data_IF_075458575852
#
_entry.id   IF_075458575852
#
_cell.length_a   1.000
_cell.length_b   1.000
_cell.length_c   1.000
_cell.angle_alpha   90.00
_cell.angle_beta   90.00
_cell.angle_gamma   90.00
#
_symmetry.space_group_name_H-M   'P 1'
#
loop_
_entity.id
_entity.type
_entity.pdbx_description
1 polymer ?
#
# COMPACT_ATOMS: atom_id res chain seq x y z
N UNK A 1 -44.43 11.55 18.31
CA UNK A 1 -45.13 11.09 17.11
C UNK A 1 -44.50 9.62 16.86
N UNK A 2 -45.34 8.86 16.80
CA UNK A 2 -44.53 7.62 16.24
C UNK A 2 -44.34 7.24 14.64
N UNK A 3 -43.69 6.97 13.87
CA UNK A 3 -43.50 6.87 12.51
C UNK A 3 -44.42 5.50 12.04
N UNK A 4 -44.79 6.58 10.86
CA UNK A 4 -45.99 5.20 10.42
C UNK A 4 -45.65 4.42 9.66
N UNK A 5 -45.90 3.25 9.54
CA UNK A 5 -45.30 1.84 9.08
C UNK A 5 -45.76 1.99 7.11
N UNK A 6 -44.85 2.04 6.41
CA UNK A 6 -45.03 1.72 5.34
C UNK A 6 -45.76 1.01 4.32
N UNK A 7 -46.23 -0.16 4.83
CA UNK A 7 -47.44 -1.62 4.36
C UNK A 7 -48.24 -0.99 4.96
N UNK A 8 -48.89 0.24 5.16
CA UNK A 8 -50.35 -0.04 5.18
C UNK A 8 -50.77 0.63 4.39
N UNK A 9 -50.46 0.87 3.03
CA UNK A 9 -51.10 2.06 1.93
C UNK A 9 -51.41 0.70 0.56
N UNK A 10 -51.53 -0.04 0.56
CA UNK A 10 -51.27 -0.89 -0.25
C UNK A 10 -53.08 -2.09 -0.30
N UNK A 11 -53.55 -1.75 -1.24
CA UNK A 11 -55.18 -2.35 -1.15
C UNK A 11 -54.93 -3.92 -1.11
N UNK A 12 -55.98 -4.34 -0.73
CA UNK A 12 -56.11 -5.93 -0.16
C UNK A 12 -56.29 -6.41 -1.39
N UNK A 13 -56.58 -6.09 -2.32
CA UNK A 13 -56.14 -6.42 -4.42
C UNK A 13 -54.36 -6.58 -4.56
N UNK A 14 -53.94 -5.53 -4.02
CA UNK A 14 -52.24 -4.92 -4.44
C UNK A 14 -51.71 -6.33 -3.84
N UNK A 15 -51.94 -6.58 -2.28
CA UNK A 15 -51.45 -7.91 -1.74
C UNK A 15 -51.33 -9.18 -1.90
N UNK A 16 -52.68 -9.52 -2.72
CA UNK A 16 -53.26 -10.96 -3.26
C UNK A 16 -52.91 -11.03 -4.80
N UNK A 17 -52.22 -10.17 -5.40
CA UNK A 17 -51.84 -9.96 -6.81
C UNK A 17 -50.19 -10.50 -6.77
N UNK A 18 -50.02 -9.84 -5.05
CA UNK A 18 -48.00 -9.85 -4.67
C UNK A 18 -47.89 -11.44 -4.81
N UNK A 19 -48.79 -11.67 -3.73
CA UNK A 19 -48.75 -13.36 -3.24
C UNK A 19 -48.65 -14.02 -3.89
N UNK A 20 -50.11 -13.76 -5.13
CA UNK A 20 -49.96 -15.39 -6.49
C UNK A 20 -48.98 -15.24 -7.26
N UNK A 21 -48.26 -13.79 -7.36
CA UNK A 21 -46.65 -14.06 -7.73
C UNK A 21 -45.73 -14.68 -7.36
N UNK A 22 -45.51 -14.29 -6.10
CA UNK A 22 -44.71 -15.04 -5.17
C UNK A 22 -44.73 -16.54 -5.22
N UNK A 23 -46.43 -17.08 -4.91
CA UNK A 23 -46.71 -18.75 -5.33
C UNK A 23 -46.15 -19.13 -6.82
N UNK A 24 -46.51 -18.49 -7.61
CA UNK A 24 -45.71 -18.92 -9.10
C UNK A 24 -44.51 -18.78 -9.32
N UNK A 25 -43.43 -17.69 -8.75
CA UNK A 25 -42.71 -18.44 -8.36
C UNK A 25 -41.75 -19.11 -7.71
N UNK A 26 -42.02 -19.29 -7.06
CA UNK A 26 -42.11 -20.84 -5.97
C UNK A 26 -41.98 -21.83 -6.84
N UNK A 27 -43.35 -22.18 -7.27
CA UNK A 27 -43.78 -23.20 -8.22
C UNK A 27 -43.04 -23.22 -9.40
N UNK A 28 -42.33 -22.16 -10.19
CA UNK A 28 -41.50 -22.34 -11.62
C UNK A 28 -40.37 -22.68 -10.63
N UNK A 29 -39.53 -22.43 -9.41
CA UNK A 29 -38.47 -22.57 -9.05
C UNK A 29 -38.08 -24.11 -8.54
N UNK A 30 -39.47 -24.73 -8.55
CA UNK A 30 -39.30 -26.43 -7.63
C UNK A 30 -38.95 -27.85 -8.35
N UNK A 31 -38.93 -26.92 -9.99
CA UNK A 31 -39.56 -28.16 -10.76
C UNK A 31 -37.67 -28.45 -11.13
N UNK A 32 -36.87 -28.13 -11.05
CA UNK A 32 -35.05 -28.61 -11.40
C UNK A 32 -34.68 -28.73 -10.07
N UNK A 33 -34.28 -29.49 -9.47
CA UNK A 33 -33.16 -30.03 -8.71
C UNK A 33 -31.67 -28.91 -9.27
N UNK A 34 -30.82 -28.33 -8.56
CA UNK A 34 -29.78 -27.78 -8.64
C UNK A 34 -28.71 -28.56 -8.96
N UNK A 35 -28.50 -28.30 -10.08
CA UNK A 35 -27.15 -29.39 -11.11
C UNK A 35 -26.18 -29.16 -9.75
N UNK A 36 -25.47 -30.02 -9.38
CA UNK A 36 -24.65 -30.03 -8.19
C UNK A 36 -23.22 -29.76 -9.45
N UNK A 37 -22.97 -28.60 -9.54
CA UNK A 37 -21.56 -28.32 -10.20
C UNK A 37 -20.83 -28.78 -9.25
N UNK A 38 -19.73 -29.79 -9.51
CA UNK A 38 -18.94 -30.48 -8.84
C UNK A 38 -17.67 -29.61 -9.33
N UNK A 39 -16.90 -29.11 -8.15
CA UNK A 39 -15.57 -28.42 -8.18
C UNK A 39 -15.11 -28.64 -8.96
N UNK A 40 -13.74 -28.48 -9.89
CA UNK A 40 -12.74 -29.29 -10.66
C UNK A 40 -11.94 -29.57 -9.43
N UNK A 41 -11.31 -31.09 -9.59
CA UNK A 41 -10.57 -31.78 -9.17
C UNK A 41 -9.45 -30.80 -9.07
N UNK A 42 -8.64 -30.67 -7.39
CA UNK A 42 -7.60 -29.91 -7.54
C UNK A 42 -6.80 -31.04 -8.67
N UNK A 43 -5.36 -30.15 -8.88
CA UNK A 43 -4.51 -31.28 -10.23
C UNK A 43 -4.00 -31.85 -9.66
N UNK A 44 -3.63 -33.13 -10.11
CA UNK A 44 -2.89 -34.30 -9.84
C UNK A 44 -1.75 -34.17 -9.06
N UNK A 45 -0.98 -34.82 -8.72
CA UNK A 45 0.42 -34.56 -8.00
C UNK A 45 1.32 -34.25 -9.70
N UNK A 46 1.37 -34.76 -10.65
CA UNK A 46 2.12 -34.58 -11.39
C UNK A 46 2.31 -33.04 -12.13
N UNK A 47 1.29 -32.58 -12.18
CA UNK A 47 1.43 -30.90 -12.79
C UNK A 47 2.08 -30.27 -11.54
N UNK A 48 2.96 -30.65 -10.74
CA UNK A 48 3.63 -29.30 -9.86
C UNK A 48 5.16 -29.53 -9.93
N UNK A 49 5.45 -30.43 -10.91
CA UNK A 49 6.81 -30.17 -11.50
C UNK A 49 7.62 -29.24 -12.52
N UNK A 50 6.13 -28.49 -13.09
CA UNK A 50 6.55 -27.40 -13.38
C UNK A 50 6.85 -26.10 -12.92
N UNK A 51 6.81 -25.97 -11.83
CA UNK A 51 6.97 -24.75 -10.76
C UNK A 51 8.54 -25.10 -9.91
N UNK A 52 9.57 -24.97 -9.92
CA UNK A 52 10.39 -25.16 -9.73
C UNK A 52 11.08 -23.79 -9.43
N UNK A 53 11.99 -23.81 -8.20
CA UNK A 53 11.62 -22.34 -7.70
C UNK A 53 12.97 -21.63 -7.98
N UNK A 54 13.44 -22.48 -9.16
CA UNK A 54 14.67 -21.88 -9.85
C UNK A 54 13.83 -20.61 -11.05
N UNK A 55 12.95 -20.60 -11.17
CA UNK A 55 12.35 -19.51 -12.32
C UNK A 55 12.19 -18.41 -11.71
N UNK A 56 12.38 -18.19 -10.39
CA UNK A 56 12.18 -17.01 -9.96
C UNK A 56 13.21 -15.84 -10.09
N UNK A 57 14.76 -16.35 -10.70
CA UNK A 57 16.32 -15.78 -10.73
C UNK A 57 16.59 -14.93 -12.05
N UNK A 58 15.63 -15.48 -12.78
CA UNK A 58 16.01 -14.70 -14.40
C UNK A 58 14.91 -13.55 -14.64
N UNK A 59 16.40 -12.23 -14.06
CA UNK A 59 15.60 -11.16 -14.36
C UNK A 59 16.37 -10.44 -16.06
N UNK A 60 16.54 -11.32 -16.76
CA UNK A 60 17.51 -10.65 -18.02
C UNK A 60 16.56 -10.88 -19.31
N UNK A 61 15.15 -10.54 -19.22
CA UNK A 61 14.19 -10.76 -20.45
C UNK A 61 14.34 -9.38 -20.92
N UNK A 62 14.57 -8.48 -21.86
CA UNK A 62 14.80 -7.19 -22.22
C UNK A 62 13.13 -7.42 -22.53
N UNK A 63 12.16 -5.98 -21.54
CA UNK A 63 11.50 -5.46 -22.60
C UNK A 63 9.90 -5.83 -21.84
N UNK A 64 10.21 -6.57 -20.18
CA UNK A 64 8.98 -6.67 -19.09
C UNK A 64 8.98 -5.68 -18.62
N UNK A 65 8.51 -4.79 -18.45
CA UNK A 65 8.21 -3.96 -16.73
C UNK A 65 7.23 -4.85 -15.95
N UNK A 66 7.61 -5.37 -15.08
CA UNK A 66 7.06 -6.23 -14.09
C UNK A 66 6.80 -4.91 -13.04
N UNK A 67 5.49 -4.71 -12.75
CA UNK A 67 5.35 -3.25 -11.81
C UNK A 67 5.43 -3.58 -10.40
N UNK A 68 5.78 -4.97 -9.86
CA UNK A 68 5.63 -5.53 -8.74
C UNK A 68 6.80 -6.10 -8.57
N UNK A 69 7.91 -5.29 -7.28
CA UNK A 69 8.56 -6.03 -6.93
C UNK A 69 8.51 -7.53 -5.64
N UNK A 70 8.72 -8.59 -6.84
CA UNK A 70 8.69 -9.86 -5.33
C UNK A 70 10.27 -9.75 -4.76
N UNK A 71 9.79 -8.94 -3.19
CA UNK A 71 10.92 -9.36 -2.53
C UNK A 71 10.33 -10.52 -1.16
N UNK A 72 11.43 -11.44 -1.32
CA UNK A 72 11.93 -12.01 -0.24
C UNK A 72 12.73 -11.13 0.84
N UNK A 73 12.46 -11.27 1.89
CA UNK A 73 12.97 -10.58 3.04
C UNK A 73 14.27 -10.92 2.85
N UNK A 74 15.36 -10.08 2.54
CA UNK A 74 16.92 -10.45 2.67
C UNK A 74 17.20 -9.54 3.74
N UNK A 75 16.94 -8.36 4.43
CA UNK A 75 17.34 -7.66 4.95
C UNK A 75 16.37 -7.60 6.06
N UNK A 76 16.35 -8.14 7.30
CA UNK A 76 15.82 -7.83 8.69
C UNK A 76 15.30 -6.36 8.36
N UNK A 77 13.70 -6.30 8.72
CA UNK A 77 13.17 -4.56 8.99
C UNK A 77 13.08 -4.53 10.26
N UNK A 78 13.67 -3.41 10.65
CA UNK A 78 13.88 -2.94 12.34
C UNK A 78 12.77 -2.19 12.03
N UNK A 79 11.16 -2.34 11.95
CA UNK A 79 10.67 -1.25 11.93
C UNK A 79 10.14 -1.00 13.17
N UNK A 80 10.26 0.44 13.18
CA UNK A 80 10.25 1.41 14.49
C UNK A 80 8.71 2.03 14.44
N UNK A 81 7.20 1.59 15.34
CA UNK A 81 6.09 1.86 15.11
C UNK A 81 5.73 1.64 16.49
N UNK A 82 4.51 2.60 16.80
CA UNK A 82 4.25 2.24 18.25
C UNK A 82 3.87 0.77 18.16
N UNK A 83 4.09 -0.01 19.28
CA UNK A 83 4.07 -1.23 19.84
C UNK A 83 2.81 -1.74 19.41
N UNK A 84 1.20 -0.89 19.47
CA UNK A 84 -0.05 -1.29 20.12
C UNK A 84 -0.53 -1.16 18.20
N UNK A 85 0.18 -0.63 17.74
CA UNK A 85 -0.25 -0.94 16.06
C UNK A 85 0.24 -1.67 15.86
N UNK A 86 1.69 -2.09 15.76
CA UNK A 86 2.28 -3.06 15.28
C UNK A 86 1.98 -4.97 16.26
N UNK A 87 1.23 -4.64 17.17
CA UNK A 87 0.80 -5.82 17.97
C UNK A 87 -0.52 -5.76 16.90
N UNK A 88 -1.38 -4.87 16.70
CA UNK A 88 -2.64 -5.16 16.23
C UNK A 88 -2.50 -5.37 14.48
N UNK A 89 -1.82 -4.84 13.61
CA UNK A 89 -1.19 -5.48 12.60
C UNK A 89 -1.12 -6.42 12.75
N UNK A 90 0.05 -7.34 13.33
CA UNK A 90 0.65 -8.63 13.47
C UNK A 90 -0.65 -9.79 13.90
N UNK A 91 -1.34 -8.89 14.82
CA UNK A 91 -3.01 -10.32 15.19
C UNK A 91 -3.99 -10.12 13.45
N UNK A 92 -3.39 -9.09 12.95
CA UNK A 92 -4.42 -9.18 11.66
C UNK A 92 -3.51 -9.90 10.88
N UNK A 93 -1.88 -10.37 10.59
CA UNK A 93 -1.41 -10.73 9.42
C UNK A 93 -1.27 -12.86 9.98
N UNK A 94 -1.43 -12.81 11.59
CA UNK A 94 -1.72 -14.39 12.01
C UNK A 94 -3.34 -14.74 12.01
N UNK A 95 -4.17 -13.69 11.42
CA UNK A 95 -5.52 -14.18 11.69
C UNK A 95 -5.73 -15.35 10.33
N UNK A 96 -6.52 -16.63 11.07
CA UNK A 96 -6.97 -17.22 9.99
C UNK A 96 -8.00 -17.32 9.35
N UNK A 97 -8.83 -15.88 9.41
CA UNK A 97 -10.01 -15.10 7.95
C UNK A 97 -9.22 -14.40 7.75
N UNK A 98 -9.54 -14.06 6.12
CA UNK A 98 -9.39 -12.79 5.15
C UNK A 98 -9.50 -11.77 5.80
N UNK A 99 -8.43 -10.81 5.92
CA UNK A 99 -8.69 -9.42 6.74
C UNK A 99 -7.68 -8.59 5.11
N UNK A 100 -8.39 -7.35 4.97
CA UNK A 100 -7.33 -6.61 4.34
C UNK A 100 -7.40 -5.23 5.04
N UNK A 101 -6.21 -4.52 5.27
CA UNK A 101 -5.56 -3.24 5.86
C UNK A 101 -5.55 -2.74 5.29
N UNK A 102 -6.29 -0.71 5.80
CA UNK A 102 -5.52 0.02 4.90
C UNK A 102 -4.79 0.68 5.79
N UNK A 103 -3.60 1.52 5.72
CA UNK A 103 -2.80 2.24 6.54
C UNK A 103 -2.78 3.67 6.12
N UNK A 104 -2.98 4.51 6.73
CA UNK A 104 -3.18 6.00 6.29
C UNK A 104 -2.16 6.10 6.94
N UNK A 105 -1.61 7.63 6.54
CA UNK A 105 -0.68 8.78 7.24
C UNK A 105 0.02 9.58 6.43
N UNK A 106 1.19 10.33 6.38
CA UNK A 106 1.67 11.63 6.08
C UNK A 106 2.90 10.29 4.94
N UNK A 107 3.23 11.19 3.91
CA UNK A 107 4.73 10.24 3.31
C UNK A 107 5.79 10.20 3.96
N UNK A 108 5.98 8.87 4.16
CA UNK A 108 7.76 8.82 4.56
C UNK A 108 7.31 8.40 6.03
N UNK A 109 6.27 8.32 6.80
CA UNK A 109 6.52 7.92 7.87
C UNK A 109 6.07 6.36 8.33
N UNK A 110 6.42 4.98 7.59
CA UNK A 110 6.49 3.62 7.62
C UNK A 110 5.30 2.96 7.07
N UNK A 111 4.19 3.42 6.28
CA UNK A 111 3.58 2.35 6.34
C UNK A 111 4.10 1.17 5.48
N UNK A 112 4.69 1.93 4.07
CA UNK A 112 5.04 0.84 3.28
C UNK A 112 6.18 -0.34 4.16
N UNK A 113 7.19 -0.20 5.08
CA UNK A 113 7.64 -0.76 6.09
C UNK A 113 7.17 -1.62 6.88
N UNK A 114 5.98 -0.99 7.24
CA UNK A 114 4.93 -1.90 8.08
C UNK A 114 4.54 -3.42 7.42
N UNK A 115 3.97 -3.06 5.91
CA UNK A 115 3.87 -4.13 5.33
C UNK A 115 4.82 -5.42 5.01
N UNK A 116 6.33 -5.13 4.90
CA UNK A 116 7.39 -5.63 4.69
C UNK A 116 7.58 -6.40 6.43
N UNK A 117 7.63 -5.61 6.77
CA UNK A 117 7.85 -5.90 8.64
C UNK A 117 6.59 -6.98 8.76
N UNK A 118 5.75 -6.89 8.41
CA UNK A 118 4.33 -7.83 8.83
C UNK A 118 4.27 -9.60 7.91
N UNK A 119 5.07 -9.19 6.62
CA UNK A 119 5.52 -10.05 6.14
C UNK A 119 6.51 -11.35 6.51
N UNK A 120 7.53 -10.35 7.17
CA UNK A 120 9.02 -11.03 7.71
C UNK A 120 8.33 -11.53 9.15
N UNK A 121 7.20 -10.75 9.80
CA UNK A 121 7.29 -11.71 11.13
C UNK A 121 6.01 -12.75 11.42
N UNK A 122 5.41 -12.81 9.66
CA UNK A 122 4.37 -14.05 9.58
C UNK A 122 4.86 -15.27 8.85
N UNK A 123 6.35 -14.90 8.22
CA UNK A 123 6.69 -15.50 7.49
C UNK A 123 6.34 -15.59 5.66
N UNK A 124 5.16 -14.91 5.62
CA UNK A 124 4.84 -14.62 4.40
C UNK A 124 5.60 -14.16 3.23
N UNK A 125 5.27 -14.36 2.34
CA UNK A 125 5.97 -13.98 0.63
C UNK A 125 5.38 -12.81 0.78
N UNK A 126 6.27 -11.54 0.06
CA UNK A 126 5.70 -10.13 -0.15
C UNK A 126 5.67 -9.47 -1.67
N UNK A 127 4.68 -8.82 -1.90
CA UNK A 127 4.38 -8.24 -2.93
C UNK A 127 4.19 -6.93 -2.91
N UNK A 128 4.79 -6.11 -3.49
CA UNK A 128 4.41 -4.61 -3.17
C UNK A 128 4.57 -4.32 -4.73
N UNK A 129 3.09 -3.79 -4.82
CA UNK A 129 2.38 -3.24 -6.00
C UNK A 129 2.74 -1.63 -6.02
N UNK A 130 2.86 -0.66 -6.81
CA UNK A 130 2.95 0.65 -6.70
C UNK A 130 1.31 1.28 -7.44
N UNK A 131 0.87 1.23 -6.89
CA UNK A 131 -0.68 1.47 -7.72
C UNK A 131 -0.53 2.71 -8.47
N UNK A 132 0.18 3.79 -8.03
CA UNK A 132 1.02 5.00 -8.94
C UNK A 132 0.60 4.53 -10.78
N UNK A 133 1.17 3.37 -10.74
CA UNK A 133 1.82 2.87 -12.07
C UNK A 133 0.68 2.43 -13.53
N UNK A 134 -0.25 1.32 -12.25
CA UNK A 134 -1.27 0.82 -12.55
C UNK A 134 -2.12 1.87 -13.45
N UNK A 135 -2.80 1.67 -14.54
CA UNK A 135 -3.54 2.40 -15.64
C UNK A 135 -4.76 1.71 -15.88
N UNK A 136 -4.57 0.26 -16.35
CA UNK A 136 -5.79 -0.57 -16.72
C UNK A 136 -6.01 -1.89 -16.11
N UNK A 137 -7.52 -2.58 -15.73
CA UNK A 137 -7.73 -3.30 -14.89
C UNK A 137 -6.89 -4.77 -15.35
N UNK A 138 -6.21 -5.04 -16.71
CA UNK A 138 -6.08 -5.97 -16.99
C UNK A 138 -4.27 -5.96 -16.15
N UNK A 139 -3.99 -4.72 -16.28
CA UNK A 139 -2.22 -4.35 -15.80
C UNK A 139 -2.27 -5.35 -14.03
N UNK A 140 -3.63 -5.76 -13.23
CA UNK A 140 -3.61 -6.28 -12.19
C UNK A 140 -3.02 -7.93 -13.01
N UNK A 141 -3.66 -8.60 -13.91
CA UNK A 141 -4.16 -10.10 -14.41
C UNK A 141 -3.29 -10.46 -15.00
N UNK A 142 -2.83 -9.95 -16.21
CA UNK A 142 -1.57 -10.41 -17.37
C UNK A 142 -1.76 -9.57 -18.23
N UNK A 143 -1.26 -10.20 -19.18
CA UNK A 143 -1.47 -9.68 -20.78
C UNK A 143 -1.01 -11.08 -22.01
N UNK A 144 -1.40 -10.30 -23.11
CA UNK A 144 -1.11 -11.87 -24.46
C UNK A 144 0.04 -11.75 -24.63
N UNK A 145 0.99 -12.38 -25.06
CA UNK A 145 2.30 -12.42 -25.53
C UNK A 145 2.49 -13.60 -26.35
N UNK A 146 3.18 -13.49 -27.23
CA UNK A 146 3.50 -14.29 -28.40
C UNK A 146 4.92 -15.14 -27.95
N UNK A 147 4.48 -16.19 -27.86
CA UNK A 147 5.39 -17.33 -27.56
C UNK A 147 5.22 -18.87 -28.05
N UNK A 148 6.31 -19.12 -29.01
CA UNK A 148 6.34 -20.02 -29.83
C UNK A 148 5.69 -19.97 -31.14
N UNK A 149 5.08 -19.06 -31.49
CA UNK A 149 4.62 -18.57 -32.64
C UNK A 149 3.19 -18.82 -32.36
N UNK A 150 2.28 -18.98 -31.07
CA UNK A 150 1.21 -18.82 -30.88
C UNK A 150 1.08 -17.51 -29.54
N UNK A 151 -0.30 -17.02 -29.90
CA UNK A 151 -0.75 -16.23 -28.70
C UNK A 151 -0.97 -16.81 -27.11
N UNK A 152 -0.52 -16.64 -26.07
CA UNK A 152 -0.40 -17.46 -24.87
C UNK A 152 -0.90 -16.28 -24.07
N UNK A 153 -1.46 -16.36 -23.08
CA UNK A 153 -1.59 -15.57 -21.49
C UNK A 153 -0.82 -15.86 -20.66
N UNK A 154 -0.37 -14.28 -20.34
CA UNK A 154 0.67 -14.17 -19.48
C UNK A 154 0.09 -13.84 -17.68
N UNK A 155 0.10 -14.27 -17.08
CA UNK A 155 0.30 -13.79 -15.48
C UNK A 155 0.70 -12.99 -14.89
N UNK A 156 0.54 -12.23 -14.22
CA UNK A 156 1.29 -11.14 -13.58
C UNK A 156 1.67 -12.01 -12.46
N UNK A 157 2.45 -11.21 -11.95
CA UNK A 157 3.33 -11.94 -10.08
C UNK A 157 2.47 -11.74 -9.38
N UNK A 158 1.34 -10.50 -9.35
CA UNK A 158 0.41 -10.42 -9.03
C UNK A 158 -0.57 -11.43 -8.83
N UNK A 159 -1.33 -11.84 -9.89
CA UNK A 159 -2.34 -13.21 -10.31
C UNK A 159 -1.31 -14.32 -9.19
N UNK A 160 -0.02 -14.92 -9.83
CA UNK A 160 0.79 -16.01 -9.20
C UNK A 160 0.68 -15.76 -7.62
N UNK A 161 1.49 -14.69 -6.88
CA UNK A 161 0.93 -15.14 -5.75
C UNK A 161 -0.20 -14.86 -5.39
N UNK A 162 -1.12 -14.07 -5.10
CA UNK A 162 -2.79 -14.38 -4.90
C UNK A 162 -3.34 -15.70 -5.16
N UNK A 163 -3.17 -16.10 -6.19
CA UNK A 163 -3.04 -17.62 -5.97
C UNK A 163 -2.37 -18.80 -5.15
N UNK A 164 -1.33 -18.47 -5.21
CA UNK A 164 -0.41 -19.43 -4.71
C UNK A 164 -0.80 -19.21 -3.49
N UNK A 165 -0.94 -18.10 -2.52
CA UNK A 165 -1.38 -18.03 -1.32
C UNK A 165 -0.31 -17.86 -0.31
N UNK A 166 -0.40 -17.49 0.86
CA UNK A 166 0.50 -17.47 2.06
C UNK A 166 1.61 -15.97 1.77
N UNK A 167 0.87 -14.98 1.49
CA UNK A 167 1.72 -14.01 1.37
C UNK A 167 0.86 -12.54 1.95
N UNK A 168 1.55 -11.68 2.00
CA UNK A 168 1.59 -10.10 1.96
C UNK A 168 1.14 -9.42 0.58
N UNK A 169 0.14 -8.78 0.11
CA UNK A 169 0.12 -8.31 -0.81
C UNK A 169 -0.07 -6.28 -0.53
N UNK A 170 0.98 -5.56 -0.39
CA UNK A 170 1.28 -4.49 -0.22
C UNK A 170 0.81 -3.99 -1.44
N UNK A 171 -0.07 -3.07 -1.36
CA UNK A 171 -1.14 -1.95 -2.52
C UNK A 171 -0.87 -0.69 -2.27
N UNK A 172 0.85 -0.31 -2.78
CA UNK A 172 1.36 1.23 -2.39
C UNK A 172 0.93 2.53 -3.66
N UNK A 173 0.81 3.39 -2.32
CA UNK A 173 -0.26 4.48 -3.09
C UNK A 173 -1.57 4.34 -3.43
N UNK A 174 -2.37 3.57 -3.18
CA UNK A 174 -3.97 2.79 -3.37
C UNK A 174 -4.47 4.35 -4.40
N UNK A 175 -4.50 4.94 -3.52
CA UNK A 175 -5.33 6.24 -3.89
C UNK A 175 -4.71 6.83 -5.00
N UNK A 176 -3.58 6.38 -5.55
CA UNK A 176 -3.01 7.70 -7.16
C UNK A 176 -3.61 6.71 -7.91
N UNK A 177 -4.22 5.35 -8.43
CA UNK A 177 -4.49 4.50 -9.11
C UNK A 177 -6.00 4.37 -9.68
N UNK A 178 -6.32 5.19 -10.76
CA UNK A 178 -7.66 5.34 -10.97
C UNK A 178 -9.04 4.31 -10.66
N UNK A 179 -9.85 5.14 -10.19
CA UNK A 179 -11.13 4.50 -9.51
C UNK A 179 -11.62 3.23 -10.56
N UNK A 180 -11.86 3.64 -12.01
CA UNK A 180 -12.35 2.40 -12.41
C UNK A 180 -11.17 1.34 -12.60
N UNK A 181 -9.47 1.36 -12.55
CA UNK A 181 -8.68 0.37 -12.29
C UNK A 181 -8.73 -0.51 -10.70
N UNK A 182 -9.19 0.66 -9.69
CA UNK A 182 -9.40 -0.29 -8.40
C UNK A 182 -10.49 -1.44 -8.91
N UNK A 183 -12.23 -0.72 -9.18
CA UNK A 183 -12.51 -1.91 -9.49
C UNK A 183 -12.53 -3.40 -9.83
N UNK A 184 -11.70 -3.42 -10.57
CA UNK A 184 -10.74 -4.72 -10.66
C UNK A 184 -10.40 -5.78 -9.81
N UNK A 185 -10.34 -4.93 -8.93
CA UNK A 185 -9.47 -5.84 -7.34
C UNK A 185 -10.55 -5.88 -6.19
N UNK A 186 -11.94 -5.29 -6.29
CA UNK A 186 -12.78 -5.36 -5.63
C UNK A 186 -13.20 -6.62 -5.20
N UNK A 187 -13.87 -7.45 -5.86
CA UNK A 187 -13.89 -9.16 -5.98
C UNK A 187 -13.15 -9.89 -4.96
N UNK A 188 -11.62 -9.47 -5.24
CA UNK A 188 -10.36 -10.01 -4.90
C UNK A 188 -10.43 -9.33 -2.86
N UNK A 189 -10.99 -8.19 -2.57
CA UNK A 189 -10.67 -7.61 -1.70
C UNK A 189 -11.73 -8.40 -0.59
N UNK A 190 -12.95 -8.56 -1.56
CA UNK A 190 -14.61 -9.03 -0.25
C UNK A 190 -14.42 -10.16 -0.01
N UNK A 191 -15.64 -10.84 -0.06
CA UNK A 191 -15.60 -12.32 0.65
C UNK A 191 -15.60 -13.38 -0.01
N UNK A 192 -15.74 -12.93 -1.53
CA UNK A 192 -15.60 -14.12 -2.76
C UNK A 192 -14.36 -14.50 -2.88
N UNK A 193 -13.50 -13.37 -2.77
CA UNK A 193 -11.80 -13.74 -2.94
C UNK A 193 -11.89 -14.37 -4.29
N UNK A 194 -12.61 -13.95 -5.38
CA UNK A 194 -12.18 -14.59 -6.32
C UNK A 194 -12.59 -13.07 -8.01
N UNK A 195 -12.42 -13.18 -8.76
CA UNK A 195 -12.80 -12.45 -9.78
C UNK A 195 -12.53 -12.98 -11.13
N UNK A 196 -13.42 -13.21 -12.00
CA UNK A 196 -13.49 -13.60 -13.38
C UNK A 196 -12.46 -12.75 -14.19
N UNK A 197 -11.65 -13.59 -14.82
CA UNK A 197 -10.81 -12.33 -15.83
C UNK A 197 -10.83 -13.16 -17.57
N UNK A 198 -12.04 -12.30 -18.29
CA UNK A 198 -12.45 -12.64 -19.21
C UNK A 198 -11.32 -12.89 -20.54
N UNK A 199 -10.09 -12.36 -20.73
CA UNK A 199 -8.93 -12.51 -21.25
C UNK A 199 -8.68 -13.08 -21.18
N UNK A 200 -8.33 -13.88 -19.81
CA UNK A 200 -7.59 -15.15 -18.88
C UNK A 200 -8.22 -16.55 -19.57
N UNK A 201 -9.87 -16.54 -19.86
CA UNK A 201 -10.63 -17.32 -19.87
C UNK A 201 -10.89 -18.08 -18.65
N UNK A 202 -10.26 -17.92 -17.32
CA UNK A 202 -10.65 -18.01 -16.27
C UNK A 202 -11.00 -17.40 -14.91
N UNK A 203 -11.08 -17.91 -13.72
CA UNK A 203 -11.19 -16.79 -12.61
C UNK A 203 -9.90 -16.84 -11.88
N UNK A 204 -9.41 -15.16 -11.38
CA UNK A 204 -8.31 -15.60 -10.02
C UNK A 204 -8.81 -15.26 -8.91
N UNK A 205 -8.71 -16.87 -7.77
CA UNK A 205 -8.88 -16.65 -6.85
C UNK A 205 -8.15 -16.67 -5.95
N UNK A 206 -7.87 -15.76 -4.86
CA UNK A 206 -7.21 -15.86 -3.94
C UNK A 206 -7.27 -17.80 -3.08
N UNK A 207 -5.72 -17.68 -3.22
CA UNK A 207 -5.33 -19.02 -2.14
C UNK A 207 -4.97 -18.65 -0.45
N UNK A 208 -5.12 -19.42 0.45
CA UNK A 208 -5.11 -19.89 1.81
C UNK A 208 -4.33 -18.42 2.02
N UNK A 209 -4.48 -17.84 3.35
CA UNK A 209 -3.68 -16.97 4.31
C UNK A 209 -3.32 -15.59 3.24
N UNK A 210 -3.62 -15.39 1.99
CA UNK A 210 -3.42 -14.21 1.66
C UNK A 210 -4.02 -12.46 2.34
N UNK A 211 -3.26 -11.58 2.78
CA UNK A 211 -3.43 -10.46 3.77
C UNK A 211 -3.26 -9.39 2.78
N UNK A 212 -4.17 -8.35 2.57
CA UNK A 212 -4.06 -7.63 1.56
C UNK A 212 -3.81 -5.81 2.44
N UNK A 213 -2.50 -5.85 2.60
CA UNK A 213 -2.08 -3.93 2.66
C UNK A 213 -2.03 -2.84 1.93
N UNK A 214 -3.21 -2.01 2.06
CA UNK A 214 -2.93 -0.86 1.43
C UNK A 214 -2.69 0.62 2.31
N UNK A 215 -1.82 1.09 1.32
CA UNK A 215 -1.12 2.31 2.00
C UNK A 215 -1.78 3.80 1.07
N UNK A 216 -1.93 4.41 1.96
CA UNK A 216 -2.86 6.10 1.46
C UNK A 216 -2.43 6.81 2.01
N UNK A 217 -1.57 7.95 1.23
CA UNK A 217 -1.33 9.00 1.76
C UNK A 217 -2.10 10.56 2.16
N UNK A 218 -2.57 10.73 2.91
CA UNK A 218 -3.61 11.92 3.59
C UNK A 218 -2.48 13.34 4.19
N UNK A 219 -3.87 14.12 3.32
CA UNK A 219 -3.15 15.71 3.70
C UNK A 219 -3.21 16.41 1.97
N UNK A 220 -3.57 17.74 1.99
CA UNK A 220 -4.29 18.49 0.84
C UNK A 220 -2.79 18.55 -0.20
N UNK A 221 -1.58 18.04 0.25
CA UNK A 221 -0.39 18.48 -0.47
C UNK A 221 0.20 17.33 -1.51
N UNK A 222 -1.16 15.70 -1.35
CA UNK A 222 -0.82 15.12 -2.56
C UNK A 222 -1.41 15.16 -3.59
N UNK A 223 -0.88 16.16 -4.52
CA UNK A 223 -1.33 15.99 -6.10
C UNK A 223 -1.63 14.59 -6.49
N UNK A 224 -2.63 14.19 -7.33
CA UNK A 224 -2.75 13.04 -8.03
C UNK A 224 -3.50 12.16 -6.94
N UNK A 225 -3.59 12.63 -5.53
CA UNK A 225 -4.43 11.11 -5.12
C UNK A 225 -5.74 11.70 -4.52
N UNK A 226 -6.50 11.00 -5.46
CA UNK A 226 -7.97 10.90 -5.21
C UNK A 226 -8.58 10.28 -3.60
N UNK A 227 -9.57 10.93 -2.95
CA UNK A 227 -10.12 10.24 -2.22
C UNK A 227 -10.66 8.83 -2.44
N UNK A 228 -10.31 7.59 -1.80
CA UNK A 228 -10.43 6.20 -1.72
C UNK A 228 -11.90 6.21 -1.78
N UNK A 229 -12.36 5.83 -3.22
CA UNK A 229 -14.07 5.33 -3.48
C UNK A 229 -14.69 4.89 -2.09
N UNK A 230 -16.22 4.99 -1.26
CA UNK A 230 -16.19 4.46 -0.50
C UNK A 230 -16.49 2.62 -0.73
N UNK A 231 -17.20 2.48 -1.71
CA UNK A 231 -16.94 1.12 -1.84
C UNK A 231 -15.97 0.43 -1.61
N UNK A 232 -15.15 0.79 -2.02
CA UNK A 232 -13.57 0.46 -1.99
C UNK A 232 -13.21 0.84 -0.51
N UNK A 233 -13.26 1.73 0.21
CA UNK A 233 -13.22 1.93 1.56
C UNK A 233 -13.62 0.49 2.50
N UNK A 234 -14.93 0.60 2.32
CA UNK A 234 -15.28 -0.74 2.85
C UNK A 234 -15.01 -2.01 3.12
N UNK A 235 -14.05 -2.40 1.86
CA UNK A 235 -13.41 -3.73 1.58
C UNK A 235 -12.13 -3.77 2.68
N UNK A 236 -11.90 -2.38 3.52
CA UNK A 236 -10.66 -2.76 4.45
C UNK A 236 -11.47 -2.35 5.82
N UNK A 237 -11.56 -4.02 6.36
CA UNK A 237 -12.29 -4.06 7.59
C UNK A 237 -11.39 -3.16 8.57
N UNK A 238 -10.06 -2.85 8.32
CA UNK A 238 -9.03 -2.12 9.53
C UNK A 238 -8.73 -0.94 8.52
N UNK A 239 -8.81 -0.05 9.22
CA UNK A 239 -7.85 1.37 8.71
C UNK A 239 -7.21 1.70 9.84
N UNK A 240 -6.10 1.87 9.57
CA UNK A 240 -4.85 2.03 11.01
C UNK A 240 -4.32 3.48 10.58
N UNK A 241 -4.05 4.46 11.35
CA UNK A 241 -3.50 5.68 11.23
C UNK A 241 -2.07 5.45 11.72
N UNK A 242 -1.27 5.50 10.95
CA UNK A 242 0.69 5.66 11.28
C UNK A 242 1.45 7.23 10.72
N UNK A 243 0.95 7.84 11.95
CA UNK A 243 1.91 9.11 12.11
C UNK A 243 3.59 8.97 12.33
N UNK A 244 4.10 9.92 12.60
CA UNK A 244 5.61 10.07 12.36
C UNK A 244 5.54 9.12 14.20
N UNK A 245 7.02 9.36 14.03
CA UNK A 245 7.34 8.86 15.90
C UNK A 245 7.78 9.75 16.34
N UNK A 246 7.49 9.83 17.57
CA UNK A 246 8.00 10.73 18.61
C UNK A 246 9.25 10.94 18.52
N UNK A 247 9.66 11.80 19.17
CA UNK A 247 11.65 12.38 19.13
C UNK A 247 12.16 11.45 19.45
N UNK A 248 11.96 10.53 20.94
CA UNK A 248 13.23 9.87 21.52
C UNK A 248 12.66 8.71 20.59
N UNK A 249 11.77 7.91 20.17
CA UNK A 249 11.96 7.30 19.07
C UNK A 249 12.77 7.10 17.64
N UNK A 250 12.06 8.32 17.09
CA UNK A 250 13.16 8.54 16.03
C UNK A 250 14.86 8.94 16.23
N UNK A 251 14.62 9.42 17.59
CA UNK A 251 16.44 9.66 17.40
C UNK A 251 16.83 8.30 17.56
N UNK A 252 16.38 7.44 18.27
CA UNK A 252 16.97 5.80 18.23
C UNK A 252 16.93 5.29 16.92
N UNK A 253 15.77 5.38 16.34
CA UNK A 253 16.09 4.86 14.83
C UNK A 253 17.14 5.70 14.47
N UNK A 254 17.61 6.63 14.10
CA UNK A 254 18.72 7.23 13.58
C UNK A 254 19.56 6.54 14.40
N UNK A 255 20.10 6.67 15.07
CA UNK A 255 21.25 6.11 16.04
C UNK A 255 21.45 4.80 15.73
N UNK A 256 20.22 3.99 15.93
CA UNK A 256 20.09 2.38 14.94
C UNK A 256 20.97 2.37 13.47
N UNK A 257 20.60 3.29 12.81
CA UNK A 257 20.62 3.04 11.36
C UNK A 257 21.76 3.71 10.69
N UNK A 258 22.06 4.49 11.33
CA UNK A 258 23.50 5.41 11.26
C UNK A 258 24.44 5.46 12.40
N UNK A 259 25.09 4.18 12.87
CA UNK A 259 25.82 4.36 13.72
C UNK A 259 27.07 5.07 14.18
N UNK A 260 27.54 6.09 12.91
CA UNK A 260 28.54 7.37 13.21
C UNK A 260 27.89 8.41 13.31
N UNK A 261 26.20 8.51 13.10
CA UNK A 261 26.00 9.68 13.75
C UNK A 261 26.14 10.08 15.49
N UNK A 262 26.17 10.93 15.63
CA UNK A 262 26.57 11.01 17.17
C UNK A 262 24.61 11.73 17.48
N UNK A 263 24.75 11.14 19.05
CA UNK A 263 23.41 10.99 19.40
C UNK A 263 22.63 12.68 19.77
N UNK A 264 23.89 13.41 20.02
CA UNK A 264 23.04 15.27 20.38
C UNK A 264 22.88 15.30 18.71
N UNK A 265 23.55 15.04 17.94
CA UNK A 265 23.16 15.10 16.41
C UNK A 265 22.01 14.78 15.99
N UNK A 266 21.33 13.62 15.96
CA UNK A 266 20.17 12.49 15.84
C UNK A 266 18.94 13.65 16.40
N UNK A 267 19.12 13.75 17.70
CA UNK A 267 18.42 14.68 18.43
C UNK A 267 18.03 15.83 17.90
N UNK A 268 19.20 16.50 17.57
CA UNK A 268 18.75 18.21 16.97
C UNK A 268 17.64 18.15 15.67
N UNK A 269 18.44 16.44 15.16
CA UNK A 269 17.70 16.47 13.68
C UNK A 269 16.27 16.18 13.98
N UNK A 270 15.61 15.50 14.57
CA UNK A 270 14.31 14.60 15.01
C UNK A 270 13.38 15.69 15.96
N UNK A 271 14.08 16.78 16.89
CA UNK A 271 13.19 17.99 17.26
C UNK A 271 13.34 19.32 16.41
N UNK A 272 14.34 18.96 15.10
CA UNK A 272 14.01 19.95 13.93
C UNK A 272 12.69 19.48 12.84
N UNK A 273 12.59 18.50 12.69
CA UNK A 273 11.89 17.51 12.32
C UNK A 273 10.22 17.55 12.63
N UNK A 274 10.63 17.62 14.26
CA UNK A 274 9.07 17.42 15.16
C UNK A 274 8.65 18.99 14.95
N UNK A 275 9.53 20.22 15.23
CA UNK A 275 8.49 21.55 14.69
C UNK A 275 8.39 21.66 13.26
N UNK A 276 8.84 21.46 12.45
CA UNK A 276 8.16 21.48 11.22
C UNK A 276 7.19 20.53 10.93
N UNK A 277 6.27 19.67 11.64
CA UNK A 277 5.79 18.68 11.58
C UNK A 277 4.27 19.15 11.87
N UNK A 278 4.60 20.51 13.21
CA UNK A 278 3.90 21.12 14.24
C UNK A 278 2.73 21.75 13.04
N UNK A 279 0.90 21.40 13.16
CA UNK A 279 0.12 21.67 12.98
C UNK A 279 0.51 23.62 12.26
N UNK A 280 0.59 24.39 13.06
CA UNK A 280 0.90 25.49 12.78
C UNK A 280 2.31 25.99 12.55
N UNK A 281 3.12 25.25 12.36
CA UNK A 281 4.15 25.87 11.74
C UNK A 281 5.06 26.42 10.70
N UNK A 282 3.86 26.57 9.85
CA UNK A 282 4.27 27.03 8.65
C UNK A 282 5.37 26.46 7.40
N UNK A 283 5.77 25.45 8.17
CA UNK A 283 6.96 24.40 7.44
C UNK A 283 6.92 23.60 6.49
N UNK A 284 7.46 22.99 5.82
CA UNK A 284 7.34 21.85 5.20
C UNK A 284 7.49 20.50 6.38
N UNK A 285 6.79 19.96 6.13
CA UNK A 285 7.04 19.17 7.48
C UNK A 285 8.21 18.31 6.54
N UNK A 286 9.65 17.68 7.31
CA UNK A 286 10.61 16.56 7.02
C UNK A 286 10.03 15.21 7.26
N UNK A 287 9.67 14.55 6.42
CA UNK A 287 9.48 13.01 6.67
C UNK A 287 10.80 12.07 7.60
N UNK A 288 10.13 11.15 8.08
CA UNK A 288 11.44 10.78 8.64
C UNK A 288 12.54 9.73 7.48
N UNK A 289 11.78 9.26 6.10
CA UNK A 289 13.03 9.30 5.34
C UNK A 289 13.78 10.24 4.62
N UNK A 290 13.45 11.54 4.51
CA UNK A 290 14.29 12.77 4.60
C UNK A 290 15.24 12.75 5.76
N UNK A 291 14.22 12.62 6.73
CA UNK A 291 15.51 12.55 7.87
C UNK A 291 16.41 11.79 8.28
N UNK A 292 16.00 10.23 8.01
CA UNK A 292 17.25 9.12 7.30
C UNK A 292 18.37 9.75 6.40
N UNK A 293 17.87 10.16 5.34
CA UNK A 293 18.86 10.72 4.54
C UNK A 293 19.70 12.34 4.47
N UNK A 294 19.21 12.92 5.54
CA UNK A 294 19.82 13.92 5.89
C UNK A 294 20.88 13.53 6.95
N UNK A 295 20.47 12.65 8.06
CA UNK A 295 21.18 12.03 9.19
C UNK A 295 22.01 11.62 8.53
N UNK A 296 22.09 10.71 7.36
CA UNK A 296 23.07 10.03 6.90
C UNK A 296 24.48 11.11 6.22
N UNK A 297 23.95 11.97 5.47
CA UNK A 297 24.58 12.86 4.80
C UNK A 297 25.50 13.51 5.66
N UNK A 298 24.74 13.71 6.93
CA UNK A 298 25.59 14.77 8.18
C UNK A 298 26.54 13.89 8.65
N UNK A 299 26.52 12.34 8.71
CA UNK A 299 27.60 11.69 9.22
C UNK A 299 28.47 11.56 8.52
N UNK A 300 28.46 11.35 7.23
CA UNK A 300 29.43 11.64 6.20
C UNK A 300 30.10 12.44 5.62
N UNK A 301 29.31 13.91 5.58
CA UNK A 301 29.63 14.69 4.97
C UNK A 301 30.27 16.16 5.99
N UNK A 302 29.32 16.19 6.73
CA UNK A 302 29.19 17.82 7.83
C UNK A 302 28.06 18.02 7.57
N UNK A 303 27.80 19.43 8.42
CA UNK A 303 26.42 19.45 8.52
C UNK A 303 26.36 20.59 7.10
N UNK A 304 27.09 21.38 6.83
CA UNK A 304 26.77 21.52 5.40
C UNK A 304 26.17 20.82 4.62
N UNK A 305 26.24 19.85 4.69
CA UNK A 305 25.41 19.07 3.37
C UNK A 305 24.09 18.53 4.04
N UNK A 306 23.58 19.34 4.86
CA UNK A 306 21.89 19.33 5.27
C UNK A 306 21.27 20.44 4.48
N UNK A 307 22.07 21.22 3.45
CA UNK A 307 21.73 22.15 2.18
C UNK A 307 21.17 21.18 1.57
N UNK A 308 21.89 20.65 0.97
CA UNK A 308 21.62 19.35 -0.07
C UNK A 308 20.06 18.98 0.42
N UNK A 309 19.80 18.55 1.47
CA UNK A 309 19.06 16.76 1.49
C UNK A 309 18.06 18.07 1.83
N UNK A 310 17.86 18.83 3.10
CA UNK A 310 16.61 19.46 3.96
C UNK A 310 16.35 20.83 2.76
N UNK A 311 17.40 21.80 2.94
CA UNK A 311 16.55 23.17 1.93
C UNK A 311 16.75 23.38 0.58
N UNK A 312 17.77 22.66 -0.14
CA UNK A 312 17.21 22.35 -1.79
C UNK A 312 16.40 22.04 -2.15
N UNK A 313 15.66 21.42 -1.66
CA UNK A 313 14.21 20.57 -1.99
C UNK A 313 13.00 21.65 -1.90
N UNK A 314 13.19 22.76 -1.09
CA UNK A 314 12.20 23.51 -0.65
C UNK A 314 12.17 24.68 -1.90
N UNK A 315 11.08 24.99 -2.78
CA UNK A 315 11.21 26.03 -3.63
C UNK A 315 11.12 27.28 -2.91
N UNK A 316 9.76 27.52 -1.86
CA UNK A 316 9.59 28.30 -1.42
C UNK A 316 10.33 29.15 -0.55
N UNK A 317 10.96 30.37 -0.74
CA UNK A 317 11.84 31.14 -0.22
C UNK A 317 11.98 31.59 0.56
N UNK A 318 10.86 31.63 1.60
CA UNK A 318 10.71 32.35 2.98
C UNK A 318 10.51 30.83 3.61
N UNK A 319 9.76 29.88 3.31
CA UNK A 319 9.78 28.84 4.03
C UNK A 319 11.59 28.04 4.15
N UNK A 320 11.88 27.99 2.87
CA UNK A 320 13.64 27.83 3.11
C UNK A 320 14.20 28.82 4.31
N UNK A 321 14.19 30.03 3.42
CA UNK A 321 15.13 30.49 4.64
C UNK A 321 14.29 30.52 6.31
N UNK A 322 13.17 30.08 6.82
CA UNK A 322 12.84 30.69 8.19
C UNK A 322 13.49 28.39 8.37
N UNK A 323 13.40 27.61 7.48
CA UNK A 323 14.00 26.48 7.87
C UNK A 323 15.28 26.86 7.73
N UNK A 324 16.35 27.34 7.41
CA UNK A 324 17.90 27.67 7.51
C UNK A 324 18.26 28.22 8.49
N UNK A 325 16.63 28.93 9.18
CA UNK A 325 17.47 29.88 10.54
C UNK A 325 17.23 28.49 12.16
N UNK A 326 16.26 27.94 11.37
CA UNK A 326 16.09 26.75 12.44
C UNK A 326 17.52 25.70 12.44
N UNK A 327 18.04 25.13 11.25
CA UNK A 327 18.84 24.53 10.93
C UNK A 327 20.15 25.32 11.70
N UNK A 328 20.58 26.55 11.32
CA UNK A 328 21.63 27.07 11.99
C UNK A 328 21.94 27.00 13.40
N UNK A 329 20.43 27.20 14.11
CA UNK A 329 20.66 27.19 15.09
C UNK A 329 21.41 25.87 16.15
N UNK A 330 21.29 24.77 15.38
CA UNK A 330 21.43 23.66 15.77
C UNK A 330 22.86 23.29 15.11
N UNK A 331 22.82 23.58 13.95
CA UNK A 331 24.05 22.88 12.84
C UNK A 331 25.16 24.57 12.64
N UNK A 332 25.92 25.45 13.43
CA UNK A 332 26.44 26.89 13.27
C UNK A 332 27.36 26.14 12.22
N UNK A 333 27.84 25.29 11.42
CA UNK A 333 28.84 24.85 10.35
C UNK A 333 27.65 25.24 9.04
N UNK A 334 26.83 25.13 9.29
CA UNK A 334 25.96 24.77 7.75
C UNK A 334 25.91 26.95 7.33
N UNK A 335 26.71 27.82 8.08
CA UNK A 335 26.49 29.27 7.78
C UNK A 335 27.92 29.67 6.84
N UNK A 336 28.19 29.04 5.92
CA UNK A 336 28.58 28.80 5.06
C UNK A 336 28.23 28.95 3.47
N UNK A 337 27.97 30.50 3.64
CA UNK A 337 27.20 31.04 2.07
C UNK A 337 25.61 30.15 2.19
N UNK A 338 24.95 30.79 2.70
CA UNK A 338 23.44 30.14 2.54
C UNK A 338 22.30 31.39 1.52
N UNK A 339 23.12 32.37 1.45
CA UNK A 339 22.58 33.46 0.59
C UNK A 339 23.39 34.34 -0.46
N UNK A 340 23.65 33.88 -1.63
CA UNK A 340 24.48 34.55 -2.77
C UNK A 340 23.40 34.07 -3.98
N UNK A 341 21.99 34.88 -4.37
CA UNK A 341 21.22 34.77 -5.14
C UNK A 341 22.27 34.97 -6.46
N UNK A 342 23.25 34.03 -7.08
CA UNK A 342 23.63 34.57 -8.27
C UNK A 342 24.35 33.00 -8.59
N UNK A 343 24.27 32.00 -9.06
CA UNK A 343 25.02 31.12 -9.60
C UNK A 343 23.94 30.19 -10.15
N UNK A 344 23.51 30.08 -11.06
CA UNK A 344 22.47 29.33 -11.70
C UNK A 344 23.50 27.57 -12.16
N UNK A 345 22.96 26.59 -11.58
CA UNK A 345 23.65 25.64 -11.54
C UNK A 345 23.67 25.28 -12.98
N UNK A 346 24.79 24.80 -13.61
CA UNK A 346 24.97 24.81 -14.95
C UNK A 346 24.34 22.74 -14.89
N UNK A 347 23.24 22.72 -15.66
CA UNK A 347 22.65 21.19 -16.12
C UNK A 347 23.65 20.45 -16.91
#
# INVERSE_FOLDING_TARGET
>A
MTPLDPVQFASAAARASLMARIAQFKTANAAQPPKVVVPPQPPTETDTDMYAPDMFTDATTPGITCTGRITTPVELIDLTLDDTVKSFILAIGKSSKPENVRLIGPAGCGKTSAAQWLAQETGKALLIMDCSIIREPRDWFGFRTVKDGSIKWQDTNFVRMVTTGNCVICLDELNRAPSAVLNGLMPLLDHRRSTWVEERGSAVTCGPNVTFVATTNVGSRYIGASPVDLALADRFSRVIEVSYLEVNDETDLLCRRIPRLPRDSAEALTVIAATTRAKTSGYEPISTRELLAAASDLALYGEHSLRYTLLSKITDHSKRASLATLLTGKFPGLTGNVISNKESIPF
#
